data_IF_564892294156
#
_entry.id   IF_564892294156
#
_cell.length_a   1.000
_cell.length_b   1.000
_cell.length_c   1.000
_cell.angle_alpha   90.00
_cell.angle_beta   90.00
_cell.angle_gamma   90.00
#
_symmetry.space_group_name_H-M   'P 1'
#
loop_
_entity.id
_entity.type
_entity.pdbx_description
1 polymer ?
#
# COMPACT_ATOMS: atom_id res chain seq x y z
N UNK A 1 -25.22 7.14 7.17
CA UNK A 1 -23.84 7.68 7.04
C UNK A 1 -22.11 7.10 7.07
N UNK A 2 -21.84 6.96 6.24
CA UNK A 2 -20.37 6.45 5.78
C UNK A 2 -19.30 6.34 7.00
N UNK A 3 -18.96 6.16 7.91
CA UNK A 3 -18.03 6.40 9.13
C UNK A 3 -16.81 6.29 8.02
N UNK A 4 -15.98 6.91 7.85
CA UNK A 4 -14.14 6.53 7.55
C UNK A 4 -13.68 5.34 8.75
N UNK A 5 -13.24 4.32 8.51
CA UNK A 5 -12.60 3.31 9.32
C UNK A 5 -11.26 4.50 9.86
N UNK A 6 -11.25 4.28 11.54
CA UNK A 6 -9.93 4.59 11.94
C UNK A 6 -9.22 3.41 11.82
N UNK A 7 -9.44 2.41 11.41
CA UNK A 7 -8.34 1.43 11.30
C UNK A 7 -7.91 0.99 10.15
N UNK A 8 -6.64 1.12 9.35
CA UNK A 8 -6.52 1.05 8.28
C UNK A 8 -6.59 -0.45 7.95
N UNK A 9 -6.78 -0.91 6.88
CA UNK A 9 -6.63 -2.67 6.36
C UNK A 9 -4.91 -2.73 6.88
N UNK A 10 -5.04 -3.86 7.02
CA UNK A 10 -3.06 -4.62 7.05
C UNK A 10 -2.27 -4.55 6.14
N UNK A 11 -2.73 -4.35 4.68
CA UNK A 11 -2.22 -3.81 3.37
C UNK A 11 -2.51 -2.83 2.77
N UNK A 12 -1.72 -1.72 2.52
CA UNK A 12 -1.78 -0.52 1.84
C UNK A 12 -0.57 -0.22 0.66
N UNK A 13 -1.23 -0.75 -0.57
CA UNK A 13 -0.16 -0.15 -2.06
C UNK A 13 0.39 -1.47 -1.67
N UNK A 14 0.72 -2.77 -1.81
CA UNK A 14 1.79 -3.82 -1.28
C UNK A 14 2.23 -3.33 -0.16
N UNK A 15 1.96 -3.09 0.73
CA UNK A 15 2.93 -2.73 2.03
C UNK A 15 2.21 -3.19 3.34
N UNK A 16 2.81 -3.32 4.37
CA UNK A 16 2.35 -4.26 5.47
C UNK A 16 2.63 -2.54 6.61
N UNK A 17 1.52 -2.49 6.83
CA UNK A 17 1.15 -1.43 7.64
C UNK A 17 1.48 -1.59 9.48
N UNK A 18 2.78 -0.48 9.52
CA UNK A 18 3.12 -1.09 11.30
C UNK A 18 2.63 0.00 12.28
N UNK A 19 2.28 1.10 11.74
CA UNK A 19 2.26 2.21 12.48
C UNK A 19 1.07 3.06 11.84
N UNK A 20 -0.09 3.52 12.30
CA UNK A 20 -0.48 4.79 11.67
C UNK A 20 -1.38 5.53 12.84
N UNK A 21 -1.63 6.81 12.02
CA UNK A 21 -2.48 7.68 13.07
C UNK A 21 -3.36 8.04 12.60
N UNK A 22 -4.35 8.93 13.16
CA UNK A 22 -5.65 9.55 12.70
C UNK A 22 -5.38 11.14 13.01
N UNK A 23 -5.35 11.74 12.27
CA UNK A 23 -4.93 13.77 12.42
C UNK A 23 -6.04 14.08 12.87
N UNK A 24 -6.32 15.17 14.30
CA UNK A 24 -7.10 15.85 14.59
C UNK A 24 -6.45 17.55 14.50
N UNK A 25 -7.60 18.29 15.19
CA UNK A 25 -7.27 19.46 15.41
C UNK A 25 -5.90 19.61 16.14
N UNK A 26 -5.68 18.65 17.08
CA UNK A 26 -4.65 19.42 17.80
C UNK A 26 -2.66 19.13 17.34
N UNK A 27 -2.66 18.65 15.77
CA UNK A 27 -1.68 18.35 15.07
C UNK A 27 -1.90 19.43 14.17
N UNK A 28 -0.76 20.07 13.93
CA UNK A 28 -0.62 21.37 13.12
C UNK A 28 -0.02 21.48 11.68
N UNK A 29 -0.42 21.34 10.57
CA UNK A 29 -0.11 21.09 9.67
C UNK A 29 1.40 22.25 9.30
N UNK A 30 2.52 21.72 8.85
CA UNK A 30 3.88 22.58 8.73
C UNK A 30 3.85 23.69 7.19
N UNK A 31 2.62 22.63 6.51
CA UNK A 31 3.69 23.04 5.18
C UNK A 31 4.64 22.76 4.53
N UNK A 32 5.52 21.81 5.13
CA UNK A 32 6.93 21.23 4.64
C UNK A 32 7.32 20.43 4.43
N UNK A 33 5.49 19.81 3.41
CA UNK A 33 5.47 18.34 2.71
C UNK A 33 6.17 18.56 0.76
N UNK A 34 6.91 18.20 0.64
CA UNK A 34 8.05 17.85 -0.59
C UNK A 34 6.92 17.04 -1.44
N UNK A 35 5.86 16.03 -1.29
CA UNK A 35 5.14 15.46 -1.91
C UNK A 35 4.34 16.09 -2.60
N UNK A 36 4.44 15.59 -4.09
CA UNK A 36 3.43 16.57 -5.49
C UNK A 36 2.66 15.17 -5.87
N UNK A 37 1.24 15.53 -6.32
CA UNK A 37 0.53 15.17 -6.49
C UNK A 37 -0.39 15.68 -7.75
N UNK A 38 -0.18 14.99 -9.23
CA UNK A 38 -0.32 15.98 -10.29
C UNK A 38 0.24 17.09 -10.33
N UNK A 39 1.21 17.21 -10.05
CA UNK A 39 1.95 18.73 -10.58
C UNK A 39 1.84 19.56 -9.44
N UNK A 40 1.02 19.31 -8.07
CA UNK A 40 0.48 19.93 -7.31
C UNK A 40 1.08 19.77 -5.77
N UNK A 41 1.65 20.57 -5.00
CA UNK A 41 2.15 20.05 -3.72
C UNK A 41 0.72 19.21 -3.14
N UNK A 42 1.42 18.21 -2.61
CA UNK A 42 0.03 17.31 -1.02
C UNK A 42 -0.10 18.06 -0.35
N UNK A 43 -1.38 18.90 0.21
CA UNK A 43 -1.73 19.81 1.25
C UNK A 43 -1.84 18.68 2.43
N UNK A 44 -2.79 18.95 3.70
CA UNK A 44 -2.49 18.06 5.16
C UNK A 44 -3.34 17.38 4.55
N UNK A 45 -3.32 16.10 5.06
CA UNK A 45 -4.31 14.70 4.52
C UNK A 45 -4.63 14.36 6.34
N UNK A 46 -5.71 14.03 6.30
CA UNK A 46 -6.18 13.18 7.91
C UNK A 46 -5.51 11.80 8.40
N UNK A 47 -4.82 11.24 7.09
CA UNK A 47 -4.18 9.94 7.91
C UNK A 47 -3.21 9.81 7.21
N UNK A 48 -2.40 8.81 8.43
CA UNK A 48 -0.64 8.96 8.03
C UNK A 48 -0.33 7.23 8.82
N UNK A 49 0.23 6.38 7.74
CA UNK A 49 0.66 5.13 8.13
C UNK A 49 2.30 4.88 7.48
N UNK A 50 3.05 4.50 8.66
CA UNK A 50 3.98 3.90 7.93
C UNK A 50 4.11 2.14 8.33
N UNK A 51 4.35 2.01 6.59
CA UNK A 51 4.39 0.53 6.20
C UNK A 51 5.59 0.42 5.47
N UNK A 52 5.67 -1.31 5.71
CA UNK A 52 6.75 -1.77 5.57
C UNK A 52 6.63 -2.38 3.81
N UNK A 53 7.26 -2.61 2.79
CA UNK A 53 6.30 -3.18 1.78
C UNK A 53 6.86 -4.32 1.41
N UNK A 54 5.95 -5.19 1.26
CA UNK A 54 6.19 -6.87 1.07
C UNK A 54 7.24 -7.96 0.95
N UNK A 55 7.79 -6.52 -0.28
CA UNK A 55 9.21 -7.18 -0.88
C UNK A 55 10.14 -5.87 -0.46
N UNK A 56 11.11 -5.60 0.20
CA UNK A 56 12.28 -4.95 0.65
C UNK A 56 12.25 -4.75 1.84
N UNK A 57 13.47 -3.82 2.25
CA UNK A 57 14.05 -3.66 3.52
C UNK A 57 13.77 -1.97 3.91
N UNK A 58 13.09 -1.29 3.34
CA UNK A 58 12.92 0.44 3.20
C UNK A 58 11.07 -0.01 4.16
N UNK A 59 11.24 1.41 4.72
CA UNK A 59 9.58 2.29 5.48
C UNK A 59 9.06 2.63 4.34
N UNK A 60 7.97 2.67 4.09
CA UNK A 60 7.20 3.81 3.79
C UNK A 60 6.19 4.62 4.35
N UNK A 61 5.93 5.95 4.47
CA UNK A 61 5.32 6.97 4.79
C UNK A 61 4.26 7.30 4.24
N UNK A 62 3.23 6.86 4.55
CA UNK A 62 1.90 6.95 3.26
C UNK A 62 1.02 8.08 3.54
N UNK A 63 0.68 9.53 2.83
CA UNK A 63 -0.54 9.75 2.88
C UNK A 63 -1.33 9.52 2.41
N UNK A 64 -2.47 9.60 3.76
CA UNK A 64 -3.71 8.82 3.12
C UNK A 64 -5.57 9.73 3.71
N UNK A 65 -6.04 9.42 2.84
CA UNK A 65 -7.31 10.30 3.29
C UNK A 65 -8.82 9.29 4.28
N UNK A 66 -9.22 10.00 4.74
CA UNK A 66 -9.97 9.07 5.62
C UNK A 66 -10.41 7.73 5.07
N UNK A 67 -10.35 7.29 3.92
CA UNK A 67 -10.54 5.91 3.56
C UNK A 67 -9.71 5.13 3.68
N UNK A 68 -8.53 5.43 3.93
CA UNK A 68 -6.93 4.90 4.01
C UNK A 68 -6.53 4.44 1.99
N UNK A 69 -7.00 5.41 1.57
CA UNK A 69 -6.69 5.58 -0.18
C UNK A 69 -5.39 6.38 -0.13
N UNK A 70 -4.14 5.82 -0.52
CA UNK A 70 -2.80 6.43 -0.12
C UNK A 70 -2.51 7.21 -0.88
N UNK A 71 -2.29 8.63 -0.92
CA UNK A 71 -2.42 9.65 -1.90
C UNK A 71 -0.86 10.17 -2.20
N UNK A 72 0.43 10.06 -1.71
CA UNK A 72 1.60 10.00 -1.73
C UNK A 72 2.03 9.49 -0.47
N UNK A 73 3.19 9.55 -0.85
CA UNK A 73 4.38 8.23 -0.06
C UNK A 73 5.95 8.77 -0.51
N UNK A 74 6.31 8.45 0.45
CA UNK A 74 7.69 8.96 0.63
C UNK A 74 8.91 7.59 1.46
N UNK A 75 10.07 7.16 0.82
CA UNK A 75 10.58 5.82 1.74
C UNK A 75 11.54 6.47 2.82
N UNK A 76 11.73 5.49 3.59
CA UNK A 76 12.46 6.02 4.79
C UNK A 76 13.61 4.72 5.00
N UNK A 77 15.36 4.58 5.64
CA UNK A 77 15.30 3.41 5.86
C UNK A 77 14.71 3.11 7.42
N UNK A 78 14.05 3.89 7.85
CA UNK A 78 13.01 3.05 9.42
C UNK A 78 12.32 3.64 9.42
N UNK A 79 11.69 3.14 10.49
CA UNK A 79 10.50 3.65 11.12
C UNK A 79 10.71 4.92 11.62
N UNK A 80 11.53 5.29 12.90
CA UNK A 80 11.70 6.32 13.64
C UNK A 80 12.25 7.34 12.26
N UNK A 81 13.26 7.45 11.63
CA UNK A 81 13.29 8.22 10.47
C UNK A 81 11.88 8.68 9.76
N UNK A 82 10.83 7.66 9.57
CA UNK A 82 9.45 7.81 8.83
C UNK A 82 8.63 8.87 9.88
N UNK A 83 8.85 8.52 11.44
CA UNK A 83 8.36 9.28 12.31
C UNK A 83 8.70 10.83 12.67
N UNK A 84 10.03 10.57 12.66
CA UNK A 84 11.13 11.60 13.12
C UNK A 84 10.40 12.85 11.29
N UNK A 85 10.25 12.50 10.01
CA UNK A 85 9.82 13.54 9.16
C UNK A 85 8.35 13.85 9.14
N UNK A 86 7.22 12.42 9.46
CA UNK A 86 6.20 13.10 9.79
C UNK A 86 5.39 14.51 11.02
N UNK A 87 7.02 14.39 11.85
CA UNK A 87 6.58 15.15 13.08
C UNK A 87 7.19 16.27 12.58
N UNK A 88 7.89 16.96 11.25
CA UNK A 88 8.25 17.85 10.81
C UNK A 88 7.08 18.26 9.78
N UNK A 89 6.57 17.73 9.46
CA UNK A 89 5.54 17.93 8.46
C UNK A 89 3.87 18.17 9.06
N UNK A 90 3.31 17.25 10.23
CA UNK A 90 2.80 17.31 11.07
C UNK A 90 2.87 17.87 12.37
N UNK A 91 2.87 19.01 13.09
CA UNK A 91 3.65 19.14 14.89
C UNK A 91 2.28 18.32 15.83
N UNK A 92 2.99 17.86 16.63
CA UNK A 92 2.04 17.14 17.33
C UNK A 92 1.60 15.62 17.38
N UNK A 93 2.14 15.24 16.06
CA UNK A 93 1.65 13.60 15.73
C UNK A 93 2.72 12.88 16.30
N UNK A 94 3.65 12.73 16.74
CA UNK A 94 4.29 11.90 18.00
C UNK A 94 3.77 11.17 18.88
N UNK A 95 2.56 11.82 19.58
CA UNK A 95 1.70 11.44 20.57
C UNK A 95 0.45 10.38 20.07
N UNK A 96 0.73 10.20 18.64
CA UNK A 96 -0.34 9.74 18.07
C UNK A 96 -0.13 8.23 17.10
N UNK A 97 1.08 7.93 17.63
CA UNK A 97 1.39 6.75 16.50
C UNK A 97 0.24 5.47 17.16
N UNK A 98 -0.57 4.70 16.90
CA UNK A 98 -0.64 3.49 17.29
C UNK A 98 0.21 2.31 16.10
N UNK A 99 0.17 1.64 16.91
CA UNK A 99 1.14 0.04 16.31
C UNK A 99 0.04 -0.42 15.88
N UNK A 100 0.25 -1.11 14.94
CA UNK A 100 -1.20 -2.06 14.04
C UNK A 100 -1.21 -3.08 14.47
N UNK A 101 -0.16 -4.01 14.90
CA UNK A 101 0.23 -5.40 15.15
C UNK A 101 0.01 -6.30 14.11
N UNK A 102 -0.23 -5.69 12.92
CA UNK A 102 -0.16 -7.06 11.74
C UNK A 102 0.83 -7.95 11.58
N UNK A 103 0.01 -9.02 11.24
CA UNK A 103 0.66 -10.41 11.33
C UNK A 103 1.22 -10.84 9.85
N UNK A 104 1.93 -11.61 9.67
CA UNK A 104 2.16 -12.28 8.95
C UNK A 104 0.92 -12.84 7.48
N UNK A 105 0.28 -13.51 9.10
CA UNK A 105 -1.08 -14.43 8.63
C UNK A 105 -2.40 -12.96 8.16
N UNK A 106 -2.19 -12.17 9.12
CA UNK A 106 -3.43 -11.12 8.64
C UNK A 106 -3.20 -10.94 7.17
N UNK A 107 -1.89 -10.42 6.43
CA UNK A 107 -1.31 -9.70 5.56
C UNK A 107 -1.59 -10.92 4.22
N UNK A 108 -1.34 -12.01 4.42
CA UNK A 108 -1.53 -13.29 3.70
C UNK A 108 -3.31 -13.91 3.53
N UNK A 109 -4.02 -13.25 4.54
CA UNK A 109 -5.65 -13.56 4.63
C UNK A 109 -5.99 -12.69 3.56
N UNK A 110 -5.71 -11.15 4.01
CA UNK A 110 -6.04 -10.03 3.53
C UNK A 110 -5.89 -10.05 1.72
N UNK A 111 -4.73 -9.90 1.64
CA UNK A 111 -4.17 -10.48 -0.06
C UNK A 111 -5.21 -11.49 -0.66
N UNK A 112 -5.16 -12.54 0.03
CA UNK A 112 -5.74 -13.94 -0.62
C UNK A 112 -7.75 -13.18 -0.32
N UNK A 113 -8.22 -12.37 -0.13
CA UNK A 113 -9.80 -11.91 0.10
C UNK A 113 -9.63 -10.66 -0.65
N UNK A 114 -8.88 -10.04 -1.33
CA UNK A 114 -8.95 -8.80 -2.10
C UNK A 114 -8.45 -8.99 -3.67
N UNK A 115 -7.58 -10.38 -3.61
CA UNK A 115 -7.00 -10.43 -4.59
C UNK A 115 -7.87 -11.78 -5.40
N UNK A 116 -8.53 -12.24 -4.58
CA UNK A 116 -9.14 -13.90 -4.90
C UNK A 116 -9.76 -13.69 -6.42
N UNK A 117 -10.45 -12.59 -6.75
CA UNK A 117 -10.75 -12.79 -8.36
C UNK A 117 -9.75 -12.07 -9.42
N UNK A 118 -8.30 -11.90 -8.59
CA UNK A 118 -7.20 -11.03 -9.84
C UNK A 118 -6.62 -11.95 -9.90
N UNK A 119 -6.79 -13.34 -9.55
CA UNK A 119 -5.54 -14.36 -9.61
C UNK A 119 -5.58 -14.82 -11.39
N UNK A 120 -4.21 -15.23 -11.71
CA UNK A 120 -4.46 -16.23 -12.66
C UNK A 120 -5.11 -17.55 -12.82
N UNK A 121 -6.05 -16.77 -14.26
CA UNK A 121 -7.48 -18.16 -14.56
C UNK A 121 -6.32 -19.70 -14.37
N UNK A 122 -5.23 -19.60 -14.55
CA UNK A 122 -4.40 -20.90 -15.38
C UNK A 122 -3.96 -21.72 -14.20
N UNK A 123 -3.14 -20.67 -13.15
CA UNK A 123 -2.21 -21.53 -12.46
C UNK A 123 -2.93 -21.01 -10.91
N UNK A 124 -3.38 -19.77 -11.03
CA UNK A 124 -3.46 -19.26 -9.40
C UNK A 124 -3.04 -18.55 -8.95
N UNK A 125 -1.45 -17.91 -9.78
CA UNK A 125 -0.93 -17.25 -9.02
C UNK A 125 -1.62 -15.13 -8.93
N UNK A 126 -0.77 -14.97 -7.80
CA UNK A 126 -1.57 -13.87 -7.31
C UNK A 126 -0.78 -12.73 -8.12
N UNK A 127 -1.61 -11.42 -8.52
CA UNK A 127 -0.79 -9.94 -8.94
C UNK A 127 0.78 -10.02 -8.37
N UNK A 128 0.79 -10.45 -7.00
CA UNK A 128 2.55 -9.62 -6.62
C UNK A 128 2.97 -10.83 -6.74
N UNK A 129 2.82 -11.92 -7.27
CA UNK A 129 3.39 -13.04 -8.09
C UNK A 129 3.96 -13.56 -9.26
N UNK A 130 3.99 -12.31 -9.84
CA UNK A 130 4.05 -12.02 -11.34
C UNK A 130 4.43 -11.02 -11.79
N UNK A 131 4.96 -10.74 -12.66
CA UNK A 131 5.62 -9.13 -13.53
C UNK A 131 3.91 -8.43 -14.41
N UNK A 132 3.40 -9.39 -14.62
CA UNK A 132 2.34 -9.32 -15.16
C UNK A 132 0.78 -9.85 -15.09
N UNK A 133 0.00 -9.62 -15.30
CA UNK A 133 -1.25 -9.89 -15.14
C UNK A 133 -2.45 -9.19 -16.32
N UNK A 134 -2.29 -10.44 -17.27
CA UNK A 134 -3.40 -9.41 -18.45
C UNK A 134 -4.58 -9.77 -18.70
N UNK A 135 -5.78 -8.96 -18.10
CA UNK A 135 -6.62 -9.24 -18.06
C UNK A 135 -7.85 -9.02 -19.39
N UNK A 136 -8.78 -9.78 -20.09
CA UNK A 136 -9.60 -9.79 -20.74
C UNK A 136 -11.13 -10.62 -21.05
N UNK A 137 -12.04 -9.46 -21.08
CA UNK A 137 -13.54 -10.35 -20.32
C UNK A 137 -13.27 -11.51 -19.44
N UNK A 138 -13.18 -10.66 -17.91
CA UNK A 138 -12.89 -11.73 -17.04
C UNK A 138 -11.88 -12.58 -16.49
N UNK A 139 -11.17 -12.66 -17.98
CA UNK A 139 -10.13 -13.91 -17.49
C UNK A 139 -8.88 -13.24 -16.95
N UNK A 140 -8.08 -13.98 -16.14
CA UNK A 140 -6.74 -13.27 -16.01
C UNK A 140 -5.93 -14.39 -16.21
N UNK A 141 -4.77 -14.07 -17.30
CA UNK A 141 -3.64 -14.75 -17.46
C UNK A 141 -2.26 -13.66 -16.81
N UNK A 142 -1.02 -14.73 -16.09
CA UNK A 142 -0.09 -14.14 -15.89
C UNK A 142 1.14 -14.55 -17.10
N UNK A 143 2.28 -13.22 -16.87
CA UNK A 143 3.09 -14.12 -18.28
C UNK A 143 3.87 -14.96 -18.46
N UNK A 144 4.14 -15.37 -16.56
CA UNK A 144 4.63 -17.17 -17.08
C UNK A 144 3.74 -17.92 -18.00
N UNK A 145 2.69 -17.79 -18.05
CA UNK A 145 1.13 -19.10 -18.35
C UNK A 145 1.53 -18.65 -19.78
N UNK A 146 1.75 -17.12 -20.19
CA UNK A 146 1.45 -16.44 -21.28
C UNK A 146 2.64 -17.30 -22.33
N UNK A 147 4.07 -17.12 -21.35
CA UNK A 147 5.25 -17.86 -22.00
C UNK A 147 4.85 -18.74 -22.56
N UNK A 148 4.62 -19.82 -21.54
CA UNK A 148 4.04 -21.70 -21.50
C UNK A 148 3.35 -21.70 -22.62
N UNK A 149 2.37 -20.97 -22.99
CA UNK A 149 1.18 -21.58 -24.17
C UNK A 149 1.74 -20.84 -25.44
N UNK A 150 2.69 -20.21 -25.28
CA UNK A 150 3.16 -19.62 -26.73
C UNK A 150 4.75 -20.66 -26.97
N UNK A 151 5.30 -21.29 -26.48
CA UNK A 151 6.07 -22.41 -26.51
C UNK A 151 5.43 -23.54 -27.05
N UNK A 152 3.63 -23.74 -26.52
CA UNK A 152 3.00 -24.73 -26.42
C UNK A 152 2.75 -24.92 -28.33
N UNK A 153 2.36 -23.28 -28.36
CA UNK A 153 2.13 -23.61 -30.04
C UNK A 153 3.42 -23.07 -30.96
N UNK A 154 4.27 -23.04 -30.86
CA UNK A 154 5.67 -23.09 -31.52
C UNK A 154 6.37 -24.23 -31.48
N UNK A 155 6.44 -25.01 -30.12
CA UNK A 155 6.83 -26.56 -30.37
C UNK A 155 6.25 -27.28 -30.64
N UNK A 156 4.72 -27.08 -30.77
CA UNK A 156 3.77 -27.82 -31.36
C UNK A 156 3.54 -28.95 -31.95
N UNK A 157 4.27 -28.70 -33.21
CA UNK A 157 4.40 -29.35 -34.66
C UNK A 157 3.97 -30.31 -34.21
#
# INVERSE_FOLDING_TARGET
>A
MTRSSPVPPPVLDSARVIEYAVLDKSVIYSGHSSLFVDGRELGPVPCLAVCQPLEGASFLLFHCDTDWTVLGAAEYPSVAEAKIRAERIYRGISGRWIDAHVTEQQVKRYLDEVWSDQRCSVCGRRPDQVEHLITKNNIHICDSCIREFYEMLHDGS
#
